data_IF_327018595410
#
_entry.id   IF_327018595410
#
_cell.length_a   1.000
_cell.length_b   1.000
_cell.length_c   1.000
_cell.angle_alpha   90.00
_cell.angle_beta   90.00
_cell.angle_gamma   90.00
#
_symmetry.space_group_name_H-M   'P 1'
#
loop_
_entity.id
_entity.type
_entity.pdbx_description
1 polymer ?
#
# COMPACT_ATOMS: atom_id res chain seq x y z
N UNK A 1 21.21 2.34 -12.38
CA UNK A 1 21.86 3.33 -12.29
C UNK A 1 20.45 4.05 -12.92
N UNK A 2 19.72 3.93 -13.63
CA UNK A 2 18.30 4.48 -13.50
C UNK A 2 17.14 4.19 -12.25
N UNK A 3 17.42 2.94 -12.11
CA UNK A 3 16.21 2.74 -10.43
C UNK A 3 16.82 4.30 -9.48
N UNK A 4 18.13 4.67 -9.30
CA UNK A 4 18.64 5.09 -8.00
C UNK A 4 18.41 6.37 -8.20
N UNK A 5 18.59 7.24 -9.91
CA UNK A 5 18.53 8.38 -10.28
C UNK A 5 16.81 8.70 -10.06
N UNK A 6 16.12 7.58 -10.61
CA UNK A 6 14.72 7.83 -10.57
C UNK A 6 14.11 7.87 -9.14
N UNK A 7 14.95 7.32 -8.15
CA UNK A 7 14.50 7.31 -6.57
C UNK A 7 15.01 8.70 -6.31
N UNK A 8 16.04 8.87 -6.99
CA UNK A 8 16.72 10.84 -6.64
C UNK A 8 16.18 11.87 -7.14
N UNK A 9 15.42 11.49 -8.09
CA UNK A 9 14.66 12.68 -8.83
C UNK A 9 12.96 12.97 -8.41
N UNK A 10 12.62 11.54 -8.59
CA UNK A 10 11.14 11.73 -8.38
C UNK A 10 10.70 11.36 -6.76
N UNK A 11 11.51 10.68 -6.20
CA UNK A 11 11.45 10.66 -4.66
C UNK A 11 12.00 11.77 -3.92
N UNK A 12 13.23 12.38 -4.19
CA UNK A 12 13.26 13.34 -3.34
C UNK A 12 12.66 14.24 -3.65
N UNK A 13 12.12 14.90 -4.71
CA UNK A 13 11.12 16.33 -4.99
C UNK A 13 9.94 15.94 -4.79
N UNK A 14 9.56 14.87 -4.29
CA UNK A 14 8.07 14.31 -3.38
C UNK A 14 8.15 14.90 -2.12
N UNK A 15 9.49 14.44 -1.96
CA UNK A 15 9.63 14.46 -0.57
C UNK A 15 9.71 15.60 0.09
N UNK A 16 10.42 16.63 -0.52
CA UNK A 16 10.70 18.11 0.10
C UNK A 16 9.41 18.96 -0.10
N UNK A 17 8.74 18.73 -1.23
CA UNK A 17 7.18 19.28 -1.56
C UNK A 17 6.30 18.29 -0.65
N UNK A 18 6.31 17.72 -0.46
CA UNK A 18 5.24 17.12 0.89
C UNK A 18 5.61 18.13 1.92
N UNK A 19 6.87 17.87 2.03
CA UNK A 19 7.31 18.30 3.68
C UNK A 19 7.28 20.01 3.45
N UNK A 20 7.27 20.59 3.05
CA UNK A 20 7.07 22.04 2.65
C UNK A 20 5.64 22.57 2.79
N UNK A 21 4.42 21.56 2.01
CA UNK A 21 3.52 21.30 1.47
C UNK A 21 2.78 21.59 3.15
N UNK A 22 3.16 20.49 3.91
CA UNK A 22 2.86 19.75 5.56
C UNK A 22 2.98 21.56 5.97
N UNK A 23 4.19 21.56 6.60
CA UNK A 23 4.54 22.66 7.57
C UNK A 23 4.03 23.96 7.22
N UNK A 24 3.63 24.24 5.63
CA UNK A 24 3.66 25.57 5.12
C UNK A 24 1.79 25.55 5.33
N UNK A 25 1.62 24.73 5.07
CA UNK A 25 -0.30 24.41 5.71
C UNK A 25 -0.86 24.06 7.09
N UNK A 26 0.48 23.66 7.69
CA UNK A 26 0.00 23.56 9.01
C UNK A 26 0.48 25.33 9.84
N UNK A 27 1.66 26.05 9.59
CA UNK A 27 1.93 27.04 9.88
C UNK A 27 0.63 28.18 9.42
N UNK A 28 0.01 28.22 8.05
CA UNK A 28 -1.11 28.84 7.90
C UNK A 28 -2.34 28.84 8.02
N UNK A 29 -3.07 27.62 8.74
CA UNK A 29 -3.60 26.99 9.34
C UNK A 29 -3.76 27.69 10.92
N UNK A 30 -2.98 27.85 11.77
CA UNK A 30 -2.46 28.36 13.01
C UNK A 30 -2.73 29.78 13.11
N UNK A 31 -1.97 30.29 12.39
CA UNK A 31 -1.63 32.09 11.68
C UNK A 31 -3.58 32.25 11.69
N UNK A 32 -3.81 31.50 10.90
CA UNK A 32 -5.74 32.09 10.33
C UNK A 32 -6.40 31.65 12.01
N UNK A 33 -6.25 30.62 12.33
CA UNK A 33 -7.39 30.56 13.33
C UNK A 33 -6.50 29.11 13.56
N UNK A 34 -6.07 28.97 15.26
CA UNK A 34 -5.59 28.29 15.87
C UNK A 34 -6.35 27.11 16.35
N UNK A 35 -7.07 27.33 16.67
CA UNK A 35 -8.99 26.24 16.54
C UNK A 35 -9.36 25.89 15.98
N UNK A 36 -8.81 26.10 14.34
CA UNK A 36 -9.70 25.01 13.37
C UNK A 36 -8.10 24.60 12.88
N UNK A 37 -7.09 25.19 13.10
CA UNK A 37 -5.63 24.38 12.66
C UNK A 37 -5.47 23.35 13.94
N UNK A 38 -5.83 23.32 15.01
CA UNK A 38 -5.69 22.63 15.83
C UNK A 38 -6.59 21.37 15.72
N UNK A 39 -8.05 21.32 15.19
CA UNK A 39 -8.95 20.53 14.57
C UNK A 39 -8.49 19.73 13.35
N UNK A 40 -7.73 20.15 12.44
CA UNK A 40 -6.97 19.69 11.12
C UNK A 40 -5.79 18.63 11.88
N UNK A 41 -5.14 19.65 12.78
CA UNK A 41 -3.73 18.73 13.14
C UNK A 41 -4.23 17.47 14.00
N UNK A 42 -5.75 17.33 14.68
CA UNK A 42 -5.63 16.65 15.73
C UNK A 42 -6.47 14.82 14.03
N UNK A 43 -6.56 15.75 13.29
CA UNK A 43 -6.58 14.47 12.06
C UNK A 43 -5.11 13.67 11.80
N UNK A 44 -4.02 14.22 11.93
CA UNK A 44 -2.88 13.83 11.17
C UNK A 44 -2.47 12.69 11.88
N UNK A 45 -2.64 12.67 13.51
CA UNK A 45 -2.36 11.16 14.24
C UNK A 45 -3.18 10.53 13.81
N UNK A 46 -4.39 10.11 13.66
CA UNK A 46 -5.51 9.55 12.86
C UNK A 46 -5.30 8.70 11.66
N UNK A 47 -4.27 9.44 10.58
CA UNK A 47 -3.88 9.18 9.71
C UNK A 47 -2.71 8.47 10.03
N UNK A 48 -1.47 8.81 10.52
CA UNK A 48 -0.61 8.42 11.22
C UNK A 48 -0.90 7.04 11.42
N UNK A 49 -1.85 6.75 12.74
CA UNK A 49 -1.93 5.24 13.06
C UNK A 49 -2.41 4.67 12.00
N UNK A 50 -3.26 5.04 11.00
CA UNK A 50 -4.15 3.88 9.59
C UNK A 50 -2.88 4.03 9.06
N UNK A 51 -1.63 5.01 8.69
CA UNK A 51 -0.72 4.44 7.66
C UNK A 51 0.55 3.51 8.43
N UNK A 52 0.06 3.58 9.81
CA UNK A 52 1.20 2.74 10.47
C UNK A 52 0.29 1.49 10.89
N UNK A 53 -0.49 1.03 11.08
CA UNK A 53 -1.06 -0.60 10.78
C UNK A 53 -1.28 -0.61 9.11
N UNK A 54 -1.65 0.28 8.29
CA UNK A 54 -1.33 -0.23 6.67
C UNK A 54 -0.36 -1.14 6.67
N UNK A 55 1.24 -0.31 6.97
CA UNK A 55 2.60 -0.70 6.67
C UNK A 55 2.77 -1.68 7.80
N UNK A 56 2.43 -1.85 8.92
CA UNK A 56 2.53 -3.34 9.49
C UNK A 56 2.32 -4.33 9.01
N UNK A 57 0.72 -4.39 7.98
CA UNK A 57 0.15 -5.34 7.86
C UNK A 57 0.76 -5.39 6.49
N UNK A 58 1.38 -4.73 5.79
CA UNK A 58 1.67 -4.84 4.29
C UNK A 58 2.72 -5.41 4.37
N UNK A 59 3.77 -4.96 5.52
CA UNK A 59 5.07 -5.45 5.61
C UNK A 59 5.49 -7.34 5.86
N UNK A 60 4.55 -7.66 6.63
CA UNK A 60 4.08 -9.18 6.32
C UNK A 60 3.44 -9.88 5.28
N UNK A 61 2.46 -9.38 4.70
CA UNK A 61 2.06 -9.90 3.28
C UNK A 61 3.69 -9.93 1.94
N UNK A 62 4.30 -8.21 1.86
CA UNK A 62 5.31 -8.31 1.33
C UNK A 62 6.58 -9.61 1.58
N UNK A 63 6.59 -9.93 2.42
CA UNK A 63 7.36 -11.00 2.70
C UNK A 63 6.80 -12.42 1.99
N UNK A 64 5.92 -12.84 2.47
CA UNK A 64 5.02 -13.97 1.43
C UNK A 64 5.19 -13.69 0.07
N UNK A 65 4.85 -12.90 -0.41
CA UNK A 65 5.24 -12.27 -1.89
C UNK A 65 6.42 -12.59 -2.34
N UNK A 66 7.90 -12.32 -1.79
CA UNK A 66 9.00 -12.67 -2.35
C UNK A 66 9.14 -13.73 -1.50
N UNK A 67 8.76 -14.40 -0.96
CA UNK A 67 9.33 -15.90 -1.09
C UNK A 67 8.47 -16.78 -2.12
N UNK A 68 7.32 -16.23 -2.59
CA UNK A 68 6.53 -17.32 -3.17
C UNK A 68 7.28 -16.50 -4.99
N UNK A 69 7.58 -15.60 -5.03
CA UNK A 69 8.04 -15.05 -6.47
C UNK A 69 9.44 -16.10 -6.51
N UNK A 70 9.90 -15.86 -5.25
CA UNK A 70 11.51 -17.39 -5.71
C UNK A 70 10.81 -18.77 -5.87
N UNK A 71 10.25 -18.65 -4.82
CA UNK A 71 9.32 -20.60 -5.47
C UNK A 71 8.83 -20.90 -6.54
N UNK A 72 8.14 -19.98 -7.50
CA UNK A 72 7.75 -19.65 -8.82
C UNK A 72 8.77 -19.82 -9.85
N UNK A 73 10.14 -18.84 -9.56
CA UNK A 73 11.02 -19.17 -10.23
C UNK A 73 12.03 -20.69 -10.08
N UNK A 74 12.03 -21.16 -9.13
CA UNK A 74 12.78 -22.58 -9.13
C UNK A 74 11.89 -23.65 -9.24
N UNK A 75 10.52 -23.74 -9.07
CA UNK A 75 9.41 -24.30 -10.17
C UNK A 75 9.74 -24.61 -11.19
N UNK A 76 9.76 -23.09 -12.30
CA UNK A 76 9.50 -23.23 -13.44
C UNK A 76 11.23 -23.52 -13.83
N UNK A 77 12.26 -23.21 -13.48
CA UNK A 77 13.50 -23.73 -13.76
C UNK A 77 13.83 -25.69 -13.93
N UNK A 78 12.97 -25.77 -12.44
CA UNK A 78 13.32 -26.90 -12.37
C UNK A 78 11.80 -27.91 -13.43
N UNK A 79 10.92 -27.93 -13.62
CA UNK A 79 10.30 -28.16 -15.21
C UNK A 79 10.50 -27.12 -16.17
N UNK A 80 11.43 -26.45 -16.33
CA UNK A 80 12.18 -26.39 -17.66
C UNK A 80 13.42 -27.16 -17.93
N UNK A 81 13.91 -27.16 -17.61
CA UNK A 81 15.26 -28.41 -17.56
C UNK A 81 14.68 -29.82 -17.26
N UNK A 82 13.92 -30.13 -17.33
CA UNK A 82 13.21 -31.86 -16.90
C UNK A 82 11.92 -32.17 -17.80
N UNK A 83 12.03 -30.99 -18.59
CA UNK A 83 10.52 -31.14 -19.58
C UNK A 83 10.63 -32.24 -20.58
N UNK A 84 11.63 -32.74 -20.94
CA UNK A 84 11.61 -34.45 -21.89
C UNK A 84 11.51 -34.95 -21.42
N UNK A 85 11.72 -35.27 -20.07
CA UNK A 85 11.37 -36.50 -18.83
C UNK A 85 9.72 -36.41 -18.47
N UNK A 86 9.41 -35.50 -18.24
CA UNK A 86 7.76 -35.41 -18.13
C UNK A 86 7.06 -35.91 -18.96
N UNK A 87 7.45 -35.42 -20.02
CA UNK A 87 6.59 -36.15 -22.06
C UNK A 87 6.76 -37.65 -22.02
N UNK A 88 8.55 -38.26 -21.38
CA UNK A 88 8.55 -39.60 -21.30
C UNK A 88 7.66 -40.64 -20.66
N UNK A 89 7.45 -39.79 -19.01
CA UNK A 89 6.78 -40.83 -18.40
C UNK A 89 5.53 -40.42 -18.42
N UNK A 90 4.52 -39.55 -19.47
CA UNK A 90 3.07 -39.12 -19.54
C UNK A 90 2.56 -38.73 -18.31
N UNK A 91 3.28 -37.67 -17.19
CA UNK A 91 3.34 -37.25 -16.23
C UNK A 91 2.01 -36.00 -16.08
N UNK A 92 1.91 -35.37 -17.48
CA UNK A 92 1.21 -33.76 -17.64
C UNK A 92 0.10 -33.64 -16.81
N UNK A 93 -0.67 -34.72 -16.33
CA UNK A 93 -2.04 -35.16 -15.50
C UNK A 93 -1.96 -34.64 -13.61
N UNK A 94 -0.38 -34.79 -13.54
CA UNK A 94 0.30 -34.80 -12.03
C UNK A 94 0.71 -33.55 -12.13
N UNK A 95 1.59 -33.19 -12.91
CA UNK A 95 2.12 -31.77 -13.01
C UNK A 95 1.11 -30.47 -13.42
N UNK A 96 -0.22 -30.99 -13.88
CA UNK A 96 -1.10 -29.80 -13.82
C UNK A 96 -1.89 -29.52 -12.37
N UNK A 97 -2.08 -31.01 -11.53
CA UNK A 97 -2.17 -30.61 -10.10
C UNK A 97 -1.53 -29.69 -9.10
N UNK A 98 -0.29 -30.39 -9.29
CA UNK A 98 0.90 -28.88 -8.89
C UNK A 98 0.90 -27.76 -9.24
N UNK A 99 0.54 -27.31 -10.28
CA UNK A 99 0.86 -25.97 -10.98
C UNK A 99 -1.13 -25.44 -10.01
N UNK A 100 -1.85 -26.41 -10.13
CA UNK A 100 -3.05 -25.48 -9.85
C UNK A 100 -2.84 -25.12 -8.21
N UNK A 101 -2.03 -25.79 -7.78
CA UNK A 101 -1.92 -25.64 -5.94
C UNK A 101 -1.34 -24.67 -6.26
N UNK A 102 -0.31 -24.48 -6.49
CA UNK A 102 0.74 -23.17 -6.80
C UNK A 102 -0.02 -22.03 -6.98
N UNK A 103 -1.16 -21.86 -7.92
CA UNK A 103 -1.86 -20.88 -8.31
C UNK A 103 -2.74 -20.21 -7.57
N UNK A 104 -3.62 -21.26 -7.18
CA UNK A 104 -4.11 -20.80 -5.98
C UNK A 104 -3.90 -20.21 -4.86
N UNK A 105 -2.32 -21.11 -4.17
CA UNK A 105 -1.72 -19.98 -3.13
C UNK A 105 -1.41 -18.59 -3.49
N UNK A 106 -0.99 -18.59 -5.25
CA UNK A 106 -0.76 -16.95 -5.55
C UNK A 106 -1.81 -16.39 -5.37
N UNK A 107 -2.96 -17.11 -5.71
CA UNK A 107 -4.47 -16.08 -5.95
C UNK A 107 -5.00 -15.76 -4.25
N UNK A 108 -4.98 -16.68 -3.45
CA UNK A 108 -5.27 -16.28 -1.90
C UNK A 108 -4.29 -15.05 -1.48
N UNK A 109 -2.41 -15.14 -2.37
CA UNK A 109 -2.01 -14.39 -1.59
C UNK A 109 -2.27 -12.17 -2.13
N UNK A 110 -2.44 -12.78 -3.38
CA UNK A 110 -2.64 -11.47 -3.90
C UNK A 110 -4.66 -11.17 -3.19
N UNK A 111 -5.42 -12.14 -3.47
CA UNK A 111 -6.51 -11.20 -2.43
C UNK A 111 -6.38 -10.91 -1.23
N UNK A 112 -5.43 -11.29 -0.45
CA UNK A 112 -5.30 -10.23 1.02
C UNK A 112 -4.45 -9.23 0.51
N UNK A 113 -3.68 -9.00 -0.34
CA UNK A 113 -3.12 -7.79 -0.93
C UNK A 113 -4.11 -6.54 -1.05
N UNK A 114 -5.42 -7.01 -2.22
CA UNK A 114 -6.06 -6.36 -2.44
C UNK A 114 -7.50 -6.07 -1.67
N UNK A 115 -7.30 -6.97 -0.75
CA UNK A 115 -8.35 -6.62 0.33
C UNK A 115 -7.64 -5.39 1.26
N UNK A 116 -6.58 -5.85 1.93
CA UNK A 116 -5.82 -4.50 2.23
C UNK A 116 -5.70 -3.20 2.04
N UNK A 117 -5.89 -3.36 0.62
CA UNK A 117 -6.10 -2.02 0.05
C UNK A 117 -7.28 -1.19 -0.19
N UNK A 118 -8.22 -2.20 -0.27
CA UNK A 118 -9.03 -2.20 -0.69
C UNK A 118 -9.93 -1.38 0.91
N UNK A 119 -9.13 -1.68 2.16
CA UNK A 119 -9.85 -1.12 3.28
C UNK A 119 -9.11 -0.21 3.72
N UNK A 120 -7.65 0.04 3.04
CA UNK A 120 -6.96 1.40 3.24
C UNK A 120 -7.27 2.19 2.78
N UNK A 121 -7.84 2.62 1.60
CA UNK A 121 -8.65 3.24 0.32
C UNK A 121 -9.51 4.29 0.68
N UNK A 122 -10.67 3.48 1.52
CA UNK A 122 -11.48 4.11 1.94
C UNK A 122 -11.47 5.01 3.41
N UNK A 123 -10.78 4.16 3.86
CA UNK A 123 -10.41 4.35 5.82
C UNK A 123 -9.49 5.96 5.43
N UNK A 124 -8.78 5.97 4.76
CA UNK A 124 -7.77 7.36 4.77
C UNK A 124 -8.98 8.35 4.36
N UNK A 125 -9.96 8.00 2.92
CA UNK A 125 -11.07 8.90 2.56
C UNK A 125 -12.37 9.43 3.81
N UNK A 126 -12.77 8.49 4.06
CA UNK A 126 -13.50 8.89 5.66
C UNK A 126 -12.95 9.60 6.34
N UNK A 127 -11.82 9.58 7.44
CA UNK A 127 -10.82 10.55 8.01
C UNK A 127 -10.81 11.70 7.01
N UNK A 128 -10.67 11.85 5.72
CA UNK A 128 -10.30 13.29 5.11
C UNK A 128 -11.97 13.86 4.87
N UNK A 129 -13.12 13.30 4.84
CA UNK A 129 -13.87 13.81 4.48
C UNK A 129 -14.70 14.09 6.05
N UNK A 130 -14.71 13.52 7.31
CA UNK A 130 -14.56 13.69 8.79
C UNK A 130 -14.38 15.27 9.36
N UNK A 131 -12.84 15.40 8.60
CA UNK A 131 -12.14 16.49 8.99
C UNK A 131 -12.78 17.48 8.48
N UNK A 132 -13.06 17.89 7.10
CA UNK A 132 -13.31 18.49 5.94
C UNK A 132 -14.85 18.75 6.57
N UNK A 133 -15.82 17.77 7.32
CA UNK A 133 -17.26 17.75 7.56
C UNK A 133 -17.27 18.53 8.72
N UNK A 134 -16.10 18.90 9.52
CA UNK A 134 -16.06 19.06 10.89
C UNK A 134 -15.77 20.27 10.96
N UNK A 135 -14.33 20.81 10.13
CA UNK A 135 -14.04 21.95 10.08
C UNK A 135 -15.15 22.69 9.33
N UNK A 136 -15.94 23.05 8.18
CA UNK A 136 -16.93 23.16 7.34
C UNK A 136 -18.39 23.62 9.13
N UNK A 137 -18.46 22.48 9.37
CA UNK A 137 -19.63 22.71 10.24
C UNK A 137 -19.16 24.03 11.68
N UNK A 138 -18.03 23.45 11.69
CA UNK A 138 -17.30 24.55 13.12
C UNK A 138 -16.95 26.00 12.40
N UNK A 139 -16.38 25.94 11.49
CA UNK A 139 -16.44 27.33 10.83
C UNK A 139 -17.37 28.23 10.17
N UNK A 140 -18.62 27.53 9.96
CA UNK A 140 -19.59 28.06 9.12
C UNK A 140 -20.51 28.46 10.53
N UNK A 141 -20.36 28.03 11.75
CA UNK A 141 -21.42 28.34 12.80
C UNK A 141 -20.35 29.50 13.51
N UNK A 142 -19.22 29.76 13.61
CA UNK A 142 -18.25 30.62 13.54
C UNK A 142 -18.79 31.84 13.13
N UNK A 143 -18.90 32.08 11.75
CA UNK A 143 -19.21 32.86 10.47
C UNK A 143 -20.52 33.40 10.59
N UNK A 144 -21.60 32.79 11.13
CA UNK A 144 -23.08 32.87 11.20
C UNK A 144 -23.01 33.72 12.83
#
# INVERSE_FOLDING_TARGET
VEAIQDMLETGFDSLITAVLTLIGTAVLLVVLDVKLGLMCLAAFPILVLLVWWFHRESSKIYRDVREISALVIVQFVETMTGIKAVQAYRREPRNQEIFEDIADRYRVINEKTFKLLAVFMPGVKLVGNLTTGLVLLYGGYRAL
#
